data_IF_229517059076
#
_entry.id   IF_229517059076
#
_cell.length_a   1.000
_cell.length_b   1.000
_cell.length_c   1.000
_cell.angle_alpha   90.00
_cell.angle_beta   90.00
_cell.angle_gamma   90.00
#
_symmetry.space_group_name_H-M   'P 1'
#
loop_
_entity.id
_entity.type
_entity.pdbx_description
1 polymer ?
#
# COMPACT_ATOMS: atom_id res chain seq x y z
N UNK A 1 -6.62 15.58 24.99
CA UNK A 1 -5.50 16.21 24.42
C UNK A 1 -5.18 16.49 23.36
N UNK A 2 -5.50 18.08 22.51
CA UNK A 2 -5.45 18.53 21.36
C UNK A 2 -4.19 17.73 21.28
N UNK A 3 -3.68 17.05 19.98
CA UNK A 3 -2.49 16.47 19.42
C UNK A 3 -1.22 18.11 19.39
N UNK A 4 -2.21 19.10 19.16
CA UNK A 4 -1.06 19.95 18.79
C UNK A 4 -0.75 20.52 20.00
N UNK A 5 -1.23 20.80 20.65
CA UNK A 5 -0.90 21.37 22.36
C UNK A 5 0.10 20.68 22.68
N UNK A 6 -0.19 19.17 22.79
CA UNK A 6 0.89 18.47 23.81
C UNK A 6 2.00 18.45 22.71
N UNK A 7 2.41 18.29 21.45
CA UNK A 7 3.77 18.81 21.38
C UNK A 7 4.29 19.93 20.83
N UNK A 8 3.16 21.00 20.94
CA UNK A 8 4.17 22.18 21.81
C UNK A 8 4.38 22.17 22.70
N UNK A 9 3.67 21.81 23.70
CA UNK A 9 4.25 21.89 25.17
C UNK A 9 5.82 20.84 25.62
N UNK A 10 5.75 19.84 24.96
CA UNK A 10 6.96 19.15 25.07
C UNK A 10 7.70 19.50 24.16
N UNK A 11 7.77 20.53 23.29
CA UNK A 11 8.99 21.13 22.50
C UNK A 11 9.23 22.48 23.45
N UNK A 12 8.52 23.22 24.20
CA UNK A 12 8.97 24.10 25.00
C UNK A 12 9.50 23.95 26.16
N UNK A 13 9.13 22.82 26.91
CA UNK A 13 9.20 22.31 27.87
C UNK A 13 11.22 21.57 27.42
N UNK A 14 11.08 20.96 26.59
CA UNK A 14 12.93 20.46 26.44
C UNK A 14 13.65 21.62 25.46
N UNK A 15 13.31 22.63 25.38
CA UNK A 15 14.08 23.78 24.48
C UNK A 15 14.89 23.11 23.46
N UNK A 16 14.17 22.72 22.66
CA UNK A 16 14.92 21.72 21.62
C UNK A 16 15.15 22.34 20.59
N UNK A 17 16.03 22.81 20.04
CA UNK A 17 17.33 24.12 18.67
C UNK A 17 17.93 23.40 18.16
N UNK A 18 17.54 21.83 17.11
CA UNK A 18 18.33 21.30 16.43
C UNK A 18 17.58 21.46 15.02
N UNK A 19 18.50 22.52 14.12
CA UNK A 19 18.16 22.83 13.28
C UNK A 19 18.86 22.16 12.04
N UNK A 20 19.20 21.51 11.09
CA UNK A 20 19.87 21.17 9.82
C UNK A 20 20.81 22.47 9.79
N UNK A 21 20.04 23.43 9.05
CA UNK A 21 21.24 24.45 8.63
C UNK A 21 22.23 25.06 9.55
N UNK A 22 22.00 24.68 10.51
CA UNK A 22 23.05 25.25 11.84
C UNK A 22 24.48 24.19 11.50
N UNK A 23 24.17 22.95 11.07
CA UNK A 23 25.22 21.84 10.64
C UNK A 23 26.70 22.13 9.66
N UNK A 24 25.48 22.91 8.90
CA UNK A 24 26.88 23.04 7.84
C UNK A 24 27.12 24.46 7.22
N UNK A 25 28.57 24.41 8.15
CA UNK A 25 29.35 25.26 8.80
C UNK A 25 30.71 25.61 9.64
N UNK A 26 29.86 25.01 11.20
CA UNK A 26 30.24 24.94 11.79
C UNK A 26 31.80 24.89 12.38
N UNK A 27 32.59 25.53 12.72
CA UNK A 27 34.10 25.34 13.58
C UNK A 27 33.94 24.51 14.58
N UNK A 28 35.38 23.88 14.95
CA UNK A 28 35.19 22.50 15.52
C UNK A 28 34.59 22.72 16.61
N UNK A 29 34.67 23.88 17.59
CA UNK A 29 34.58 24.55 19.13
C UNK A 29 32.91 24.11 18.82
N UNK A 30 31.72 24.96 17.75
CA UNK A 30 30.27 24.86 17.98
C UNK A 30 29.69 23.90 17.92
N UNK A 31 30.90 22.57 16.99
CA UNK A 31 30.44 21.03 17.59
C UNK A 31 30.15 20.76 18.86
N UNK A 32 30.50 21.30 19.42
CA UNK A 32 30.48 20.34 20.75
C UNK A 32 29.35 20.83 21.48
N UNK A 33 29.26 22.08 21.55
CA UNK A 33 27.58 23.22 21.86
C UNK A 33 26.54 22.01 20.98
N UNK A 34 26.61 21.46 20.00
CA UNK A 34 25.72 21.18 18.93
C UNK A 34 25.38 19.93 19.33
N UNK A 35 26.44 19.04 19.58
CA UNK A 35 26.21 17.44 20.25
C UNK A 35 25.95 17.81 21.32
N UNK A 36 26.09 18.14 22.48
CA UNK A 36 25.47 18.30 24.01
C UNK A 36 24.26 19.09 23.70
N UNK A 37 23.96 19.97 22.86
CA UNK A 37 22.07 20.59 22.63
C UNK A 37 21.10 19.06 22.25
N UNK A 38 21.77 18.40 20.89
CA UNK A 38 21.64 17.08 20.51
C UNK A 38 21.12 16.40 21.33
N UNK A 39 21.83 15.91 22.35
CA UNK A 39 22.08 15.04 23.52
C UNK A 39 20.93 15.17 24.10
N UNK A 40 20.55 16.30 24.99
CA UNK A 40 19.43 17.08 26.43
C UNK A 40 18.56 17.02 25.33
N UNK A 41 18.16 17.12 24.33
CA UNK A 41 17.44 17.17 22.92
C UNK A 41 16.79 15.65 23.52
N UNK A 42 17.43 14.70 22.70
CA UNK A 42 16.85 12.89 23.10
C UNK A 42 16.64 12.93 24.60
N UNK A 43 17.70 13.14 25.70
CA UNK A 43 17.68 12.93 26.81
C UNK A 43 15.88 13.82 27.09
N UNK A 44 15.64 14.45 26.82
CA UNK A 44 14.11 15.39 27.75
C UNK A 44 13.11 14.75 26.83
N UNK A 45 13.02 14.28 25.40
CA UNK A 45 12.35 13.55 24.53
C UNK A 45 11.76 12.03 24.91
N UNK A 46 13.04 11.71 25.18
CA UNK A 46 13.44 10.09 26.07
C UNK A 46 11.75 9.76 27.03
N UNK A 47 11.56 10.83 27.74
CA UNK A 47 10.31 10.78 29.37
C UNK A 47 8.73 10.93 28.17
N UNK A 48 8.29 10.25 29.04
CA UNK A 48 6.65 9.90 28.19
C UNK A 48 5.99 10.97 29.08
N UNK A 49 5.13 11.73 28.26
CA UNK A 49 4.33 13.14 28.70
C UNK A 49 3.03 12.69 28.23
N UNK A 50 2.86 13.04 26.84
CA UNK A 50 1.56 12.49 26.38
C UNK A 50 1.69 11.78 24.99
N UNK A 51 0.14 11.24 24.50
CA UNK A 51 -0.01 10.80 23.31
C UNK A 51 -0.36 11.55 22.23
N UNK A 52 0.54 11.71 21.30
CA UNK A 52 0.38 12.39 20.17
C UNK A 52 0.96 12.24 19.30
N UNK A 53 0.58 12.20 18.01
CA UNK A 53 0.94 11.93 16.46
C UNK A 53 2.22 12.60 16.38
N UNK A 54 1.89 13.93 16.64
CA UNK A 54 2.87 15.12 16.11
C UNK A 54 4.09 14.95 16.71
N UNK A 55 3.78 14.98 18.52
CA UNK A 55 4.81 14.48 19.09
C UNK A 55 6.05 13.05 18.36
N UNK A 56 5.24 11.85 18.50
CA UNK A 56 5.67 10.63 17.85
C UNK A 56 6.77 10.90 16.64
N UNK A 57 6.15 11.58 15.58
CA UNK A 57 6.70 12.24 14.38
C UNK A 57 8.04 12.82 14.51
N UNK A 58 8.10 13.97 15.61
CA UNK A 58 9.01 15.12 15.75
C UNK A 58 10.37 14.15 16.70
N UNK A 59 9.89 12.77 17.81
CA UNK A 59 10.71 12.05 18.15
C UNK A 59 11.31 11.04 17.55
N UNK A 60 10.65 10.64 16.04
CA UNK A 60 11.12 10.08 14.97
C UNK A 60 12.11 10.44 13.80
N UNK A 61 11.50 11.80 13.94
CA UNK A 61 12.93 12.89 12.96
C UNK A 61 14.05 12.94 13.97
N UNK A 62 14.05 12.94 15.37
CA UNK A 62 14.96 13.04 16.10
C UNK A 62 16.09 11.72 16.75
N UNK A 63 15.32 10.83 16.32
CA UNK A 63 16.12 9.49 16.63
C UNK A 63 17.14 9.65 15.77
N UNK A 64 15.98 9.43 14.05
CA UNK A 64 16.92 9.90 13.34
C UNK A 64 17.93 10.65 12.82
N UNK A 65 18.06 11.59 13.51
CA UNK A 65 19.23 12.81 13.13
C UNK A 65 20.19 11.94 14.74
N UNK A 66 19.98 11.64 15.95
CA UNK A 66 20.43 11.14 16.66
C UNK A 66 21.72 9.92 15.90
N UNK A 67 20.86 8.87 15.50
CA UNK A 67 21.55 7.57 14.29
C UNK A 67 22.61 8.31 13.70
N UNK A 68 22.29 9.41 12.44
CA UNK A 68 22.97 9.35 11.66
C UNK A 68 23.92 10.46 12.36
N UNK A 69 24.00 11.17 13.09
CA UNK A 69 24.86 12.13 14.11
C UNK A 69 26.22 10.93 14.78
N UNK A 70 25.84 9.84 15.30
CA UNK A 70 26.50 9.00 15.48
C UNK A 70 27.36 8.13 14.60
N UNK A 71 26.43 7.45 13.41
CA UNK A 71 26.68 6.63 12.62
C UNK A 71 28.21 7.81 11.54
N UNK A 72 27.94 8.69 11.30
CA UNK A 72 29.15 9.78 10.48
C UNK A 72 29.91 10.37 11.42
N UNK A 73 29.93 9.75 12.56
CA UNK A 73 31.19 10.49 13.68
C UNK A 73 30.71 11.97 13.89
N UNK A 74 29.63 12.43 13.89
CA UNK A 74 29.56 14.10 13.81
C UNK A 74 29.43 14.24 15.25
N UNK A 75 28.95 13.35 16.15
CA UNK A 75 29.06 13.28 17.78
C UNK A 75 28.79 11.82 17.93
N UNK A 76 30.12 11.52 18.27
CA UNK A 76 30.21 9.69 18.37
C UNK A 76 29.23 9.15 19.27
N UNK A 77 29.16 10.30 20.80
CA UNK A 77 28.70 9.84 22.09
C UNK A 77 27.57 10.06 22.16
N UNK A 78 26.82 10.08 21.07
CA UNK A 78 25.19 9.96 21.34
C UNK A 78 24.84 9.26 21.87
N UNK A 79 24.03 9.20 22.91
CA UNK A 79 22.82 7.85 23.52
C UNK A 79 21.65 8.43 23.34
N UNK A 80 20.61 7.08 22.40
CA UNK A 80 19.38 7.54 21.80
C UNK A 80 19.04 6.55 22.28
N UNK A 81 19.18 5.33 23.13
CA UNK A 81 18.70 4.35 23.35
C UNK A 81 17.43 4.50 24.29
N UNK A 82 16.81 5.39 24.93
CA UNK A 82 15.81 5.92 25.52
C UNK A 82 14.72 6.14 24.65
N UNK A 83 15.13 7.23 23.64
CA UNK A 83 14.48 7.69 22.87
C UNK A 83 13.82 6.45 21.98
N UNK A 84 15.44 5.32 21.75
CA UNK A 84 14.73 4.19 20.33
C UNK A 84 13.78 3.54 21.58
N UNK A 85 13.39 2.95 22.62
CA UNK A 85 13.01 2.38 23.28
C UNK A 85 11.44 2.84 23.81
N UNK A 86 11.33 3.97 24.04
CA UNK A 86 10.00 5.00 23.92
C UNK A 86 9.21 5.05 22.78
N UNK A 87 10.01 5.32 21.31
CA UNK A 87 9.50 5.39 20.34
C UNK A 87 9.12 3.88 19.37
N UNK A 88 10.11 3.31 19.41
CA UNK A 88 9.90 1.74 19.19
C UNK A 88 9.39 0.32 20.25
N UNK A 89 9.45 0.92 21.36
CA UNK A 89 9.33 -0.02 22.14
C UNK A 89 10.44 -0.95 23.08
N UNK A 90 10.18 -2.08 23.92
CA UNK A 90 11.73 -2.62 23.93
C UNK A 90 12.10 -3.31 22.99
N UNK A 91 12.88 -2.44 22.14
CA UNK A 91 13.35 -3.47 20.53
C UNK A 91 13.20 -5.15 20.58
N UNK A 92 12.01 -5.64 20.33
CA UNK A 92 12.60 -6.87 20.05
C UNK A 92 13.35 -7.58 19.64
N UNK A 93 14.55 -8.16 20.40
CA UNK A 93 15.43 -8.83 19.82
C UNK A 93 15.66 -9.96 18.82
N UNK A 94 15.32 -9.74 17.32
CA UNK A 94 15.44 -11.31 16.93
C UNK A 94 16.59 -11.89 17.07
N UNK A 95 15.86 -13.38 16.50
CA UNK A 95 17.09 -14.56 16.00
C UNK A 95 16.91 -14.77 14.82
N UNK A 96 15.46 -14.94 14.15
CA UNK A 96 15.38 -15.19 13.02
C UNK A 96 14.49 -14.49 12.53
N UNK A 97 14.45 -14.59 11.39
CA UNK A 97 12.94 -14.10 10.94
C UNK A 97 11.66 -13.77 11.34
N UNK A 98 11.24 -12.68 11.13
CA UNK A 98 9.89 -12.38 11.90
C UNK A 98 9.39 -11.84 11.24
N UNK A 99 7.53 -11.05 12.68
CA UNK A 99 6.89 -9.83 11.91
C UNK A 99 6.81 -8.98 12.75
N UNK A 100 7.07 -7.44 11.89
CA UNK A 100 7.43 -6.35 12.77
C UNK A 100 6.05 -6.40 13.52
N UNK A 101 5.97 -5.30 14.42
CA UNK A 101 4.43 -5.07 15.30
C UNK A 101 3.26 -4.70 14.05
N UNK A 102 3.66 -4.46 12.65
CA UNK A 102 2.60 -4.18 11.79
C UNK A 102 2.19 -5.40 10.83
N UNK A 103 2.90 -6.64 11.37
CA UNK A 103 3.29 -7.66 10.84
C UNK A 103 3.54 -8.52 9.49
N UNK A 104 4.72 -7.06 9.39
CA UNK A 104 5.25 -7.09 8.12
C UNK A 104 6.48 -8.44 8.06
N UNK A 105 6.63 -8.99 7.14
CA UNK A 105 7.96 -9.74 7.37
C UNK A 105 9.07 -9.43 6.74
N UNK A 106 9.90 -9.56 7.88
CA UNK A 106 11.31 -8.78 8.17
C UNK A 106 12.03 -10.29 8.12
N UNK A 107 13.30 -9.52 7.44
CA UNK A 107 14.75 -10.37 8.22
C UNK A 107 15.31 -10.20 9.48
N UNK A 108 15.92 -10.75 9.82
CA UNK A 108 16.52 -10.74 11.42
C UNK A 108 18.15 -10.55 10.81
N UNK A 109 18.35 -9.31 11.38
CA UNK A 109 20.16 -9.00 11.06
C UNK A 109 20.62 -8.18 12.45
N UNK A 110 21.65 -9.12 13.04
CA UNK A 110 22.46 -8.32 14.26
C UNK A 110 21.18 -7.79 15.50
N UNK A 111 20.30 -8.80 15.34
CA UNK A 111 19.38 -8.70 16.57
C UNK A 111 17.91 -7.66 16.33
N UNK A 112 18.18 -7.23 15.16
CA UNK A 112 17.33 -6.38 14.65
C UNK A 112 16.57 -6.83 13.39
N UNK A 113 15.37 -6.42 13.15
CA UNK A 113 14.30 -6.58 11.79
C UNK A 113 14.95 -5.74 10.91
N UNK A 114 15.22 -5.92 9.59
CA UNK A 114 15.35 -5.54 8.56
C UNK A 114 14.91 -6.21 7.46
N UNK A 115 14.54 -5.13 6.50
CA UNK A 115 14.16 -5.68 5.57
C UNK A 115 12.58 -5.52 5.18
N UNK A 116 11.59 -5.12 6.05
CA UNK A 116 10.71 -5.44 5.90
C UNK A 116 9.78 -5.38 5.01
N UNK A 117 8.64 -6.51 4.72
CA UNK A 117 7.95 -6.51 3.20
C UNK A 117 6.72 -6.38 3.94
N UNK A 118 5.54 -5.96 2.98
CA UNK A 118 4.19 -5.75 3.08
C UNK A 118 4.10 -7.39 2.43
N UNK A 119 3.06 -8.10 2.83
CA UNK A 119 3.42 -9.06 2.28
C UNK A 119 1.99 -8.89 1.89
N UNK A 120 1.25 -8.83 0.59
CA UNK A 120 -0.09 -9.50 -0.17
C UNK A 120 -0.07 -10.92 -0.95
N UNK A 121 -1.18 -11.47 0.25
CA UNK A 121 -2.17 -12.84 0.19
C UNK A 121 -2.66 -12.87 -0.77
N UNK A 122 -3.66 -14.23 -1.25
CA UNK A 122 -4.62 -14.40 -1.65
C UNK A 122 -5.95 -14.36 -0.65
N UNK A 123 -6.88 -13.33 -1.83
CA UNK A 123 -7.83 -12.96 -0.89
C UNK A 123 -8.66 -14.59 0.02
N UNK A 124 -9.06 -15.34 -0.97
CA UNK A 124 -9.90 -16.26 -0.42
C UNK A 124 -9.35 -17.44 0.83
N UNK A 125 -7.53 -17.28 0.34
CA UNK A 125 -6.92 -17.77 1.32
C UNK A 125 -6.31 -17.64 2.58
N UNK A 126 -6.87 -15.96 3.09
CA UNK A 126 -6.36 -15.50 4.07
C UNK A 126 -7.50 -15.45 5.43
N UNK A 127 -6.53 -15.58 6.47
CA UNK A 127 -7.31 -15.98 7.36
C UNK A 127 -8.83 -14.77 7.61
N UNK A 128 -9.91 -15.33 8.09
CA UNK A 128 -10.95 -14.40 8.11
C UNK A 128 -10.92 -12.75 9.13
N UNK A 129 -10.05 -13.20 9.73
CA UNK A 129 -9.49 -11.66 10.44
C UNK A 129 -8.77 -10.48 9.55
N UNK A 130 -8.16 -11.49 8.61
CA UNK A 130 -7.07 -10.63 8.04
C UNK A 130 -8.26 -9.79 6.94
N UNK A 131 -8.73 -10.85 5.72
CA UNK A 131 -10.35 -10.30 4.68
C UNK A 131 -10.22 -9.22 5.85
N UNK A 132 -11.09 -9.56 6.74
CA UNK A 132 -11.93 -8.59 7.82
C UNK A 132 -11.53 -7.20 8.08
N UNK A 133 -9.75 -7.36 8.51
CA UNK A 133 -9.13 -6.13 8.63
C UNK A 133 -9.22 -4.95 7.44
N UNK A 134 -8.64 -5.85 5.87
CA UNK A 134 -8.67 -5.42 4.83
C UNK A 134 -10.10 -4.24 4.16
N UNK A 135 -11.35 -4.95 4.19
CA UNK A 135 -12.66 -4.48 4.15
C UNK A 135 -13.08 -3.70 5.07
N UNK A 136 -12.92 -3.85 6.38
CA UNK A 136 -12.71 -2.73 7.52
C UNK A 136 -12.07 -1.41 7.48
N UNK A 137 -10.83 -1.09 6.84
CA UNK A 137 -9.74 -0.37 6.46
C UNK A 137 -10.56 0.40 5.26
N UNK A 138 -10.83 -0.17 4.29
CA UNK A 138 -11.08 0.29 2.95
C UNK A 138 -12.69 1.02 3.01
N UNK A 139 -13.19 0.22 4.07
CA UNK A 139 -14.44 0.85 4.83
C UNK A 139 -14.75 1.95 5.19
N UNK A 140 -13.39 2.41 6.29
CA UNK A 140 -13.12 3.10 6.99
C UNK A 140 -13.01 4.43 6.06
N UNK A 141 -11.99 4.06 5.57
CA UNK A 141 -11.19 4.98 4.66
C UNK A 141 -12.17 6.14 3.77
N UNK A 142 -13.30 5.17 3.14
CA UNK A 142 -13.99 5.56 2.47
C UNK A 142 -15.58 6.29 2.84
N UNK A 143 -15.44 6.27 4.38
CA UNK A 143 -16.32 6.42 5.13
C UNK A 143 -16.55 7.79 6.57
N UNK A 144 -15.26 7.37 6.92
CA UNK A 144 -15.31 8.03 8.12
C UNK A 144 -14.63 9.53 7.71
N UNK A 145 -15.17 10.82 8.20
CA UNK A 145 -14.66 11.88 8.12
C UNK A 145 -12.95 12.52 7.88
N UNK A 146 -12.08 11.70 8.87
CA UNK A 146 -10.89 11.48 9.50
C UNK A 146 -10.55 11.50 7.94
N UNK A 147 -10.91 10.53 7.34
CA UNK A 147 -10.19 9.70 5.91
C UNK A 147 -10.64 10.17 4.55
N UNK A 148 -11.91 10.18 4.82
CA UNK A 148 -13.08 10.22 3.42
C UNK A 148 -12.21 11.20 2.27
N UNK A 149 -12.32 12.47 2.76
CA UNK A 149 -12.03 13.73 1.58
C UNK A 149 -10.71 13.18 0.68
N UNK A 150 -9.57 12.78 1.41
CA UNK A 150 -8.56 13.11 1.75
C UNK A 150 -8.08 11.35 0.65
N UNK A 151 -9.40 10.09 0.84
CA UNK A 151 -8.72 9.07 -0.12
C UNK A 151 -9.75 9.07 -1.43
N UNK A 152 -10.44 9.52 -1.19
CA UNK A 152 -11.88 9.87 -2.25
C UNK A 152 -10.78 10.54 -3.10
N UNK A 153 -10.04 11.59 -2.92
CA UNK A 153 -9.06 12.57 -3.45
C UNK A 153 -8.08 11.16 -4.63
N UNK A 154 -7.17 10.43 -3.77
CA UNK A 154 -6.63 9.48 -4.06
C UNK A 154 -7.24 8.52 -5.01
N UNK A 155 -8.53 8.28 -4.54
CA UNK A 155 -9.05 6.90 -5.44
C UNK A 155 -9.55 7.52 -7.23
N UNK A 156 -9.58 9.02 -6.80
CA UNK A 156 -10.31 10.15 -8.31
C UNK A 156 -9.11 10.29 -9.07
N UNK A 157 -7.74 10.14 -8.47
CA UNK A 157 -6.66 9.93 -10.02
C UNK A 157 -6.37 8.87 -11.22
N UNK A 158 -6.81 8.31 -10.92
CA UNK A 158 -6.50 7.16 -12.07
C UNK A 158 -8.36 7.17 -12.61
N UNK A 159 -9.50 7.77 -12.29
CA UNK A 159 -10.13 8.62 -13.33
C UNK A 159 -10.04 9.58 -14.00
N UNK A 160 -8.80 10.75 -13.39
CA UNK A 160 -8.94 11.97 -14.13
C UNK A 160 -7.70 12.07 -15.18
N UNK A 161 -6.88 10.71 -15.04
CA UNK A 161 -6.21 10.22 -16.07
C UNK A 161 -6.57 10.13 -17.30
N UNK A 162 -6.80 11.05 -18.58
CA UNK A 162 -7.31 9.93 -19.86
C UNK A 162 -7.07 8.24 -19.77
N UNK A 163 -8.15 7.86 -20.21
CA UNK A 163 -8.33 6.28 -20.41
C UNK A 163 -7.04 5.55 -21.70
N UNK A 164 -6.94 6.93 -22.26
CA UNK A 164 -5.71 6.45 -23.64
C UNK A 164 -4.00 6.21 -23.27
N UNK A 165 -4.35 7.35 -21.73
CA UNK A 165 -2.58 7.13 -21.49
C UNK A 165 -2.46 5.67 -20.26
N UNK A 166 -3.72 5.57 -19.52
CA UNK A 166 -3.32 3.98 -18.28
C UNK A 166 -3.64 3.12 -18.99
N UNK A 167 -4.72 2.78 -19.81
CA UNK A 167 -5.10 1.32 -20.37
C UNK A 167 -5.04 1.26 -22.21
N UNK A 168 -4.09 2.04 -22.65
CA UNK A 168 -3.30 1.89 -24.35
C UNK A 168 -1.98 1.81 -24.27
N UNK A 169 -1.27 2.53 -23.53
CA UNK A 169 -0.25 2.60 -23.27
C UNK A 169 0.61 1.50 -22.51
N UNK A 170 1.97 0.58 -22.97
CA UNK A 170 2.31 -0.33 -22.07
C UNK A 170 3.82 0.19 -21.38
N UNK A 171 4.01 1.25 -21.67
CA UNK A 171 4.98 2.09 -21.13
C UNK A 171 4.33 2.98 -19.97
N UNK A 172 2.91 2.98 -19.35
CA UNK A 172 2.55 3.07 -18.40
C UNK A 172 2.05 2.41 -17.46
N UNK A 173 1.48 1.43 -18.05
CA UNK A 173 0.22 0.36 -17.56
C UNK A 173 0.98 -0.19 -16.41
N UNK A 174 1.25 -0.87 -16.42
CA UNK A 174 2.26 -1.74 -15.01
C UNK A 174 2.55 -0.98 -14.08
N UNK A 175 3.56 0.11 -14.44
CA UNK A 175 4.63 0.58 -13.70
C UNK A 175 3.23 1.87 -12.72
N UNK A 176 2.55 2.44 -13.36
CA UNK A 176 1.43 3.28 -12.59
C UNK A 176 0.61 2.62 -11.62
N UNK A 177 -0.27 1.49 -12.34
CA UNK A 177 -0.75 0.52 -11.49
C UNK A 177 -0.21 0.19 -9.89
N UNK A 178 1.20 -0.29 -9.75
CA UNK A 178 1.91 -0.74 -9.02
C UNK A 178 1.89 0.80 -7.88
N UNK A 179 2.80 1.86 -8.43
CA UNK A 179 2.59 3.01 -7.97
C UNK A 179 1.17 3.28 -7.20
N UNK A 180 0.04 3.45 -7.96
CA UNK A 180 -1.08 3.71 -7.52
C UNK A 180 -1.47 2.45 -6.46
N UNK A 181 -1.38 1.05 -6.54
CA UNK A 181 -1.46 0.61 -5.32
C UNK A 181 -0.52 0.77 -4.10
N UNK A 182 0.35 1.11 -4.15
CA UNK A 182 1.75 1.26 -3.29
C UNK A 182 1.15 2.77 -2.65
N UNK A 183 -0.07 3.82 -3.23
CA UNK A 183 0.08 5.04 -2.63
C UNK A 183 -1.77 4.34 -1.84
N UNK A 184 -2.31 3.80 -2.23
CA UNK A 184 -3.62 3.20 -1.39
C UNK A 184 -3.43 2.48 -0.19
N UNK A 185 -2.38 1.37 -0.11
CA UNK A 185 -1.85 0.85 0.72
C UNK A 185 -1.29 1.33 1.62
N UNK A 186 -0.32 2.47 1.59
CA UNK A 186 0.37 3.51 2.27
C UNK A 186 -0.97 3.86 3.00
N UNK A 187 -1.95 4.46 2.11
CA UNK A 187 -3.09 4.88 2.81
C UNK A 187 -3.79 4.05 3.80
N UNK A 188 -4.09 3.08 3.60
CA UNK A 188 -4.78 2.20 4.29
C UNK A 188 -4.09 1.79 5.32
N UNK A 189 -2.87 1.36 5.68
CA UNK A 189 -1.54 1.15 6.53
C UNK A 189 -1.91 2.54 7.62
N UNK A 190 -2.03 3.97 7.84
CA UNK A 190 -2.43 4.81 8.14
C UNK A 190 -3.47 4.90 9.41
N UNK A 191 -4.54 3.66 8.67
CA UNK A 191 -5.39 3.67 9.54
C UNK A 191 -5.28 2.60 10.48
N UNK A 192 -4.98 1.16 10.09
CA UNK A 192 -4.72 -0.20 10.22
C UNK A 192 -3.17 -0.39 9.50
N UNK A 193 -1.74 -0.41 10.46
CA UNK A 193 -0.35 -0.69 10.16
C UNK A 193 -0.49 -2.26 9.39
N UNK A 194 -1.41 -2.98 10.32
CA UNK A 194 -1.36 -4.63 9.89
C UNK A 194 -1.99 -4.55 8.40
N UNK A 195 -2.51 -4.21 7.44
CA UNK A 195 -3.43 -3.67 6.13
C UNK A 195 -2.08 -4.09 5.59
N UNK A 196 -2.69 -5.07 4.35
CA UNK A 196 -1.81 -4.91 2.84
C UNK A 196 -2.99 -5.09 1.92
N UNK A 197 -2.55 -4.72 0.64
CA UNK A 197 -4.15 -4.90 -0.31
C UNK A 197 -3.54 -6.82 -0.46
N UNK A 198 -4.40 -7.29 -0.27
CA UNK A 198 -4.55 -8.79 -0.81
C UNK A 198 -4.86 -8.71 -2.21
N UNK A 199 -4.11 -9.69 -3.42
CA UNK A 199 -4.74 -10.03 -4.86
C UNK A 199 -5.55 -10.65 -4.64
N UNK A 200 -6.61 -10.75 -5.99
CA UNK A 200 -7.45 -12.18 -6.06
C UNK A 200 -7.13 -12.41 -7.38
N UNK A 201 -6.73 -13.93 -7.00
CA UNK A 201 -6.30 -14.88 -8.38
C UNK A 201 -7.74 -15.82 -8.56
N UNK A 202 -8.48 -15.16 -9.60
CA UNK A 202 -9.54 -15.87 -9.95
C UNK A 202 -9.45 -16.04 -11.16
N UNK A 203 -8.12 -16.77 -11.96
CA UNK A 203 -7.89 -17.85 -12.60
C UNK A 203 -8.07 -18.88 -11.96
N UNK A 204 -7.61 -18.78 -10.50
CA UNK A 204 -8.03 -20.79 -9.95
C UNK A 204 -9.09 -21.07 -9.51
N UNK A 205 -10.22 -19.51 -9.97
CA UNK A 205 -11.84 -20.11 -9.78
C UNK A 205 -12.72 -20.05 -11.03
N UNK A 206 -11.91 -20.32 -12.28
CA UNK A 206 -12.35 -19.76 -13.33
C UNK A 206 -13.99 -20.88 -13.05
N UNK A 207 -15.02 -20.50 -13.61
CA UNK A 207 -16.18 -21.25 -13.59
C UNK A 207 -16.94 -21.00 -12.33
N UNK A 208 -16.17 -20.75 -11.49
CA UNK A 208 -16.60 -20.58 -9.86
C UNK A 208 -17.12 -18.96 -9.09
N UNK A 209 -16.44 -17.88 -10.04
CA UNK A 209 -16.16 -16.35 -9.87
C UNK A 209 -17.52 -15.73 -8.95
N UNK A 210 -19.09 -16.73 -9.23
CA UNK A 210 -20.20 -15.50 -8.56
C UNK A 210 -20.32 -16.33 -7.32
N UNK A 211 -19.68 -17.04 -6.95
CA UNK A 211 -19.60 -17.67 -5.34
C UNK A 211 -19.82 -16.37 -4.57
N UNK A 212 -20.72 -16.89 -2.85
CA UNK A 212 -20.74 -15.94 -2.20
C UNK A 212 -20.60 -16.53 -0.81
N UNK A 213 -19.52 -17.84 -0.90
CA UNK A 213 -19.51 -18.96 0.47
C UNK A 213 -18.50 -17.71 1.23
N UNK A 214 -18.49 -17.71 2.95
CA UNK A 214 -17.55 -16.90 3.44
C UNK A 214 -16.74 -16.74 3.50
N UNK A 215 -15.63 -18.10 2.48
CA UNK A 215 -14.53 -18.25 1.87
C UNK A 215 -14.65 -17.19 0.71
N UNK A 216 -15.23 -16.77 0.01
CA UNK A 216 -15.27 -16.38 -1.52
C UNK A 216 -15.10 -14.81 -1.27
N UNK A 217 -15.08 -14.21 -2.54
CA UNK A 217 -14.46 -12.51 -2.45
C UNK A 217 -15.91 -11.98 -2.15
N UNK A 218 -17.17 -12.32 -2.98
CA UNK A 218 -18.56 -11.84 -2.79
C UNK A 218 -18.91 -12.22 -1.26
N UNK A 219 -18.53 -13.00 -0.40
CA UNK A 219 -19.00 -13.07 0.94
C UNK A 219 -19.51 -11.69 1.31
N UNK A 220 -21.30 -11.73 1.87
CA UNK A 220 -21.83 -11.05 2.47
C UNK A 220 -21.32 -10.61 3.82
N UNK A 221 -20.72 -11.33 4.81
CA UNK A 221 -20.00 -11.16 5.90
C UNK A 221 -19.02 -9.62 6.04
N UNK A 222 -18.54 -9.94 6.78
CA UNK A 222 -18.06 -8.10 6.92
C UNK A 222 -16.46 -8.52 6.54
N UNK A 223 -15.88 -9.80 6.35
CA UNK A 223 -14.82 -10.12 5.26
C UNK A 223 -14.58 -10.14 4.30
N UNK A 224 -15.81 -10.11 3.31
CA UNK A 224 -16.03 -9.81 2.01
C UNK A 224 -16.45 -8.63 1.18
N UNK A 225 -16.61 -8.64 -0.21
CA UNK A 225 -17.15 -7.52 -0.59
C UNK A 225 -18.29 -6.99 -0.72
N UNK A 226 -19.57 -8.06 -0.57
CA UNK A 226 -21.11 -8.43 -0.89
C UNK A 226 -20.84 -8.55 -2.32
N UNK A 227 -22.16 -8.98 -2.68
CA UNK A 227 -22.35 -9.73 -4.02
C UNK A 227 -23.39 -8.93 -5.29
N UNK A 228 -23.75 -9.26 -6.16
CA UNK A 228 -24.07 -8.90 -7.20
C UNK A 228 -25.29 -7.67 -6.81
N UNK A 229 -25.59 -6.78 -7.72
CA UNK A 229 -26.41 -5.82 -7.78
C UNK A 229 -28.11 -6.15 -8.35
N UNK A 230 -29.12 -5.49 -7.61
CA UNK A 230 -30.13 -6.43 -7.68
C UNK A 230 -30.83 -4.82 -8.68
N UNK A 231 -31.66 -4.95 -9.72
CA UNK A 231 -32.58 -4.48 -10.88
C UNK A 231 -33.55 -3.58 -9.75
N UNK A 232 -34.46 -2.69 -9.92
CA UNK A 232 -33.83 -1.90 -11.30
C UNK A 232 -32.35 -0.73 -11.28
N UNK A 233 -32.11 -0.57 -9.87
CA UNK A 233 -30.92 0.31 -9.86
C UNK A 233 -29.20 -0.33 -9.66
N UNK A 234 -29.29 -1.94 -9.45
CA UNK A 234 -28.70 -2.80 -9.36
C UNK A 234 -27.59 -2.06 -8.56
N UNK A 235 -27.93 -1.54 -7.00
CA UNK A 235 -27.47 -1.35 -5.80
C UNK A 235 -27.14 -2.85 -5.29
N UNK A 236 -26.10 -3.22 -4.62
CA UNK A 236 -25.40 -4.15 -3.73
C UNK A 236 -26.07 -4.16 -2.92
N UNK A 237 -26.39 -5.66 -2.11
CA UNK A 237 -27.80 -5.14 -1.23
C UNK A 237 -27.32 -6.02 -0.03
N UNK A 238 -25.77 -6.79 0.04
CA UNK A 238 -25.27 -7.22 1.04
C UNK A 238 -24.08 -6.55 1.54
N UNK A 239 -23.17 -7.21 3.02
CA UNK A 239 -21.71 -7.22 2.80
C UNK A 239 -22.00 -5.48 3.97
N UNK A 240 -20.86 -5.13 3.76
CA UNK A 240 -20.27 -3.66 4.37
C UNK A 240 -20.36 -2.87 3.36
N UNK A 241 -20.26 -2.93 2.17
CA UNK A 241 -20.68 -1.45 0.78
C UNK A 241 -22.03 -1.75 0.48
N UNK A 242 -22.88 -2.25 1.18
CA UNK A 242 -24.37 -2.33 0.55
C UNK A 242 -24.81 -1.21 0.56
N UNK A 243 -25.98 -0.74 -0.36
CA UNK A 243 -26.70 0.58 -0.53
C UNK A 243 -27.22 1.04 1.57
N UNK A 244 -27.52 2.12 1.61
CA UNK A 244 -27.60 2.62 2.88
C UNK A 244 -26.48 2.15 3.94
N UNK A 245 -25.58 1.54 3.56
CA UNK A 245 -24.36 1.35 4.57
C UNK A 245 -23.09 2.21 4.15
N UNK A 246 -22.78 2.17 2.68
CA UNK A 246 -21.68 2.73 1.94
C UNK A 246 -22.17 3.51 0.36
N UNK A 247 -21.67 4.30 0.16
CA UNK A 247 -21.66 5.51 -0.65
C UNK A 247 -20.79 5.49 -1.83
N UNK A 248 -21.29 5.77 -3.03
CA UNK A 248 -19.88 6.32 -4.19
C UNK A 248 -19.74 8.05 -3.60
N UNK A 249 -18.57 7.85 -4.03
CA UNK A 249 -18.50 9.55 -4.08
C UNK A 249 -19.27 10.72 -4.82
N UNK A 250 -19.66 11.66 -4.22
CA UNK A 250 -20.57 12.73 -5.00
C UNK A 250 -19.95 13.45 -5.75
N UNK A 251 -18.86 13.29 -6.02
CA UNK A 251 -18.04 14.07 -7.37
C UNK A 251 -18.31 13.22 -8.70
N UNK A 252 -18.66 11.76 -8.22
CA UNK A 252 -19.08 10.36 -9.34
C UNK A 252 -20.38 10.40 -9.54
N UNK A 253 -21.25 11.38 -8.85
CA UNK A 253 -22.60 11.10 -9.14
C UNK A 253 -23.31 10.32 -7.92
N UNK A 254 -22.50 9.92 -6.91
CA UNK A 254 -22.98 9.64 -6.00
C UNK A 254 -23.50 8.19 -5.68
N UNK A 255 -25.05 7.88 -5.15
CA UNK A 255 -25.32 6.80 -5.24
C UNK A 255 -25.09 5.61 -4.46
N UNK A 256 -25.46 4.29 -4.67
CA UNK A 256 -24.94 3.09 -4.14
C UNK A 256 -23.43 2.27 -5.06
N UNK A 257 -22.99 1.71 -4.37
CA UNK A 257 -22.04 0.29 -5.15
C UNK A 257 -22.90 -0.33 -5.94
N UNK A 258 -23.05 -0.62 -7.03
CA UNK A 258 -23.64 -1.34 -8.26
C UNK A 258 -22.56 -2.21 -9.16
N UNK A 259 -23.20 -3.33 -9.28
CA UNK A 259 -22.17 -4.29 -10.07
C UNK A 259 -23.41 -5.08 -10.80
N UNK A 260 -23.04 -5.64 -12.00
CA UNK A 260 -24.00 -6.18 -12.80
C UNK A 260 -23.00 -7.11 -13.33
N UNK A 261 -22.87 -8.86 -12.45
CA UNK A 261 -22.12 -10.01 -12.92
C UNK A 261 -22.60 -10.54 -14.27
N UNK A 262 -22.13 -10.62 -15.12
CA UNK A 262 -22.11 -11.17 -16.23
C UNK A 262 -21.65 -12.95 -16.16
N UNK A 263 -22.56 -13.92 -15.91
CA UNK A 263 -22.44 -15.09 -15.50
C UNK A 263 -22.28 -16.34 -16.69
N UNK A 264 -21.98 -15.54 -18.01
CA UNK A 264 -21.89 -16.21 -19.10
C UNK A 264 -20.37 -15.35 -19.66
N UNK A 265 -19.73 -14.77 -18.78
CA UNK A 265 -18.37 -14.18 -18.87
C UNK A 265 -16.91 -14.93 -19.13
N UNK A 266 -16.54 -15.29 -19.88
CA UNK A 266 -15.37 -16.42 -19.31
C UNK A 266 -13.97 -15.76 -19.30
N UNK A 267 -13.42 -15.61 -17.67
CA UNK A 267 -12.37 -15.42 -17.41
C UNK A 267 -11.32 -16.17 -18.05
N UNK A 268 -9.75 -15.58 -18.73
CA UNK A 268 -8.60 -16.80 -18.30
C UNK A 268 -8.15 -17.36 -17.15
N UNK A 269 -7.69 -18.67 -17.26
CA UNK A 269 -7.92 -19.59 -16.54
C UNK A 269 -6.39 -19.90 -16.05
N UNK A 270 -6.14 -21.15 -15.14
CA UNK A 270 -4.63 -21.21 -14.81
C UNK A 270 -3.80 -21.54 -16.17
N UNK A 271 -4.35 -22.17 -17.12
CA UNK A 271 -3.56 -22.91 -18.18
C UNK A 271 -3.42 -21.48 -18.82
N UNK A 272 -4.50 -20.41 -18.96
CA UNK A 272 -4.29 -19.40 -19.88
C UNK A 272 -3.26 -18.63 -19.38
N UNK A 273 -3.12 -18.33 -17.80
CA UNK A 273 -2.08 -17.50 -16.71
C UNK A 273 -0.72 -18.51 -17.23
N UNK A 274 -0.81 -19.58 -17.57
CA UNK A 274 0.81 -20.12 -17.28
C UNK A 274 1.50 -19.74 -18.92
N UNK A 275 0.58 -20.09 -19.97
CA UNK A 275 0.60 -19.83 -21.07
C UNK A 275 1.30 -18.12 -21.22
N UNK A 276 0.95 -17.37 -20.64
CA UNK A 276 1.18 -15.71 -20.79
C UNK A 276 2.13 -15.54 -19.98
N UNK A 277 2.45 -16.65 -18.92
CA UNK A 277 4.13 -16.75 -18.12
C UNK A 277 5.15 -16.96 -19.28
N UNK A 278 4.96 -17.69 -20.51
CA UNK A 278 5.73 -18.19 -20.87
C UNK A 278 6.04 -17.44 -22.15
N UNK A 279 5.57 -15.95 -22.27
CA UNK A 279 5.56 -15.18 -23.34
C UNK A 279 6.99 -14.03 -23.32
N UNK A 280 8.07 -14.30 -23.78
CA UNK A 280 9.57 -14.03 -23.96
C UNK A 280 9.40 -12.89 -24.48
N UNK A 281 8.56 -11.67 -25.51
CA UNK A 281 8.42 -10.49 -25.99
C UNK A 281 7.56 -9.58 -25.14
N UNK A 282 8.13 -8.74 -24.37
CA UNK A 282 7.56 -7.79 -23.19
C UNK A 282 5.77 -7.23 -23.67
N UNK A 283 5.94 -6.37 -25.51
CA UNK A 283 5.30 -5.97 -25.63
C UNK A 283 4.05 -6.90 -26.13
N UNK A 284 4.25 -8.04 -26.66
CA UNK A 284 2.75 -9.28 -26.46
C UNK A 284 2.45 -9.58 -25.30
N UNK A 285 3.22 -9.86 -24.59
CA UNK A 285 2.48 -10.18 -23.15
C UNK A 285 2.19 -9.26 -21.97
N UNK A 286 2.63 -7.87 -22.23
CA UNK A 286 1.86 -6.49 -21.72
C UNK A 286 0.62 -6.63 -22.29
N UNK A 287 0.22 -6.83 -23.55
CA UNK A 287 -0.93 -6.41 -24.25
C UNK A 287 -1.91 -7.77 -23.70
N UNK A 288 -1.33 -8.95 -24.14
CA UNK A 288 -2.32 -9.80 -23.06
C UNK A 288 -2.72 -9.85 -22.21
N UNK A 289 -1.91 -9.31 -20.71
CA UNK A 289 -2.24 -8.95 -19.46
C UNK A 289 -3.56 -8.01 -19.33
N UNK A 290 -3.13 -6.70 -20.16
CA UNK A 290 -3.85 -5.77 -20.32
C UNK A 290 -5.15 -5.58 -21.12
N UNK A 291 -5.16 -6.57 -22.39
CA UNK A 291 -6.51 -6.57 -22.92
C UNK A 291 -7.27 -7.46 -23.10
N UNK A 292 -6.49 -8.60 -22.56
CA UNK A 292 -7.12 -10.21 -21.79
C UNK A 292 -7.48 -10.20 -21.02
N UNK A 293 -6.71 -10.38 -19.54
CA UNK A 293 -6.62 -10.44 -18.25
C UNK A 293 -7.63 -9.27 -17.81
N UNK A 294 -7.07 -8.06 -17.84
CA UNK A 294 -7.43 -6.90 -17.05
C UNK A 294 -8.97 -6.29 -17.39
N UNK A 295 -9.08 -6.22 -18.79
CA UNK A 295 -10.15 -5.71 -19.50
C UNK A 295 -11.17 -6.63 -19.15
N UNK A 296 -11.28 -7.59 -19.47
CA UNK A 296 -12.28 -8.96 -19.40
C UNK A 296 -12.94 -8.46 -17.75
N UNK A 297 -11.76 -8.76 -16.73
CA UNK A 297 -12.03 -8.39 -15.43
C UNK A 297 -13.27 -7.26 -15.15
N UNK A 298 -13.24 -6.70 -15.68
CA UNK A 298 -13.73 -5.04 -15.67
C UNK A 298 -15.45 -4.97 -16.02
N UNK A 299 -15.33 -5.73 -17.54
CA UNK A 299 -16.48 -6.23 -18.24
C UNK A 299 -17.23 -7.54 -17.71
N UNK A 300 -16.84 -8.35 -16.88
CA UNK A 300 -17.26 -9.42 -16.15
C UNK A 300 -18.04 -8.74 -14.83
N UNK A 301 -17.80 -8.10 -14.56
CA UNK A 301 -17.94 -7.67 -13.08
C UNK A 301 -19.18 -6.42 -13.26
N UNK A 302 -19.39 -5.86 -14.21
CA UNK A 302 -20.20 -4.78 -15.18
C UNK A 302 -20.35 -3.71 -13.85
N UNK A 303 -21.32 -2.71 -14.66
CA UNK A 303 -21.06 -1.16 -13.44
C UNK A 303 -20.17 -0.91 -13.67
N UNK A 304 -20.20 -0.44 -12.21
CA UNK A 304 -19.02 1.00 -11.82
C UNK A 304 -17.81 0.47 -11.97
N UNK A 305 -17.44 -1.25 -11.93
CA UNK A 305 -16.26 -1.74 -12.48
C UNK A 305 -15.81 -1.44 -13.63
N UNK A 306 -16.72 -1.74 -14.56
CA UNK A 306 -16.66 -1.58 -16.14
C UNK A 306 -16.14 -0.48 -16.22
N UNK A 307 -16.61 0.71 -15.73
CA UNK A 307 -15.95 2.07 -16.52
C UNK A 307 -15.02 3.09 -15.97
N UNK A 308 -13.76 2.89 -16.52
CA UNK A 308 -12.65 3.52 -16.13
C UNK A 308 -12.76 4.99 -15.66
N UNK A 309 -13.63 5.77 -15.74
CA UNK A 309 -13.98 6.85 -14.47
C UNK A 309 -14.54 6.62 -13.33
N UNK A 310 -14.91 5.31 -12.98
CA UNK A 310 -15.87 4.65 -11.60
C UNK A 310 -14.63 3.21 -11.18
N UNK A 311 -13.78 2.57 -11.68
CA UNK A 311 -13.65 1.26 -11.38
C UNK A 311 -12.61 1.42 -10.25
N UNK A 312 -11.77 2.57 -9.93
CA UNK A 312 -10.97 2.68 -8.84
C UNK A 312 -11.62 3.05 -7.54
N UNK A 313 -13.30 3.14 -7.35
CA UNK A 313 -13.91 3.72 -6.09
C UNK A 313 -14.70 2.55 -5.77
N UNK A 314 -14.57 1.31 -6.52
CA UNK A 314 -15.02 0.08 -5.78
C UNK A 314 -13.98 -0.64 -5.05
N UNK A 315 -14.40 -1.30 -4.16
CA UNK A 315 -13.60 -2.76 -3.45
C UNK A 315 -12.64 -3.63 -3.79
N UNK A 316 -13.75 -3.99 -4.85
CA UNK A 316 -12.97 -5.26 -5.91
C UNK A 316 -11.26 -4.37 -6.77
N UNK A 317 -11.19 -3.40 -6.69
CA UNK A 317 -10.33 -3.02 -7.46
C UNK A 317 -9.00 -2.60 -7.37
N UNK A 318 -8.86 -2.81 -6.02
CA UNK A 318 -7.08 -3.09 -5.33
C UNK A 318 -6.67 -4.45 -5.52
N UNK A 319 -7.93 -5.31 -5.39
CA UNK A 319 -7.82 -7.04 -5.34
C UNK A 319 -7.23 -7.33 -7.22
N UNK A 320 -8.42 -6.85 -7.89
CA UNK A 320 -8.08 -7.13 -9.14
C UNK A 320 -6.62 -6.79 -9.80
N UNK A 321 -6.14 -5.65 -9.75
CA UNK A 321 -4.87 -4.73 -10.14
C UNK A 321 -3.84 -5.65 -9.06
N UNK A 322 -3.76 -5.67 -7.51
CA UNK A 322 -2.65 -6.52 -7.17
C UNK A 322 -2.38 -7.80 -7.85
N UNK A 323 -3.81 -8.28 -8.44
CA UNK A 323 -3.31 -9.55 -9.20
C UNK A 323 -2.72 -9.31 -10.42
N UNK A 324 -2.66 -8.25 -11.07
CA UNK A 324 -2.43 -8.19 -12.06
C UNK A 324 -1.29 -7.33 -11.99
N UNK A 325 -0.76 -6.82 -10.73
CA UNK A 325 0.77 -6.35 -10.51
C UNK A 325 1.27 -7.99 -10.16
N UNK A 326 0.54 -8.65 -9.64
CA UNK A 326 1.66 -10.00 -9.45
C UNK A 326 1.99 -10.86 -10.52
N UNK A 327 1.20 -10.59 -11.56
CA UNK A 327 1.19 -11.22 -12.77
C UNK A 327 2.14 -10.64 -13.56
N UNK A 328 2.58 -9.41 -13.23
CA UNK A 328 3.68 -8.69 -13.63
C UNK A 328 4.79 -9.13 -13.06
N UNK A 329 4.73 -9.19 -12.14
CA UNK A 329 5.67 -9.57 -11.06
C UNK A 329 6.38 -11.28 -11.01
N UNK A 330 5.91 -12.18 -11.55
CA UNK A 330 5.94 -13.12 -11.80
C UNK A 330 7.01 -13.52 -12.62
N UNK A 331 6.39 -12.76 -14.33
CA UNK A 331 6.85 -12.35 -15.54
C UNK A 331 8.37 -12.22 -15.31
N UNK A 332 8.58 -10.96 -14.40
CA UNK A 332 9.98 -10.43 -14.07
C UNK A 332 10.60 -11.52 -13.51
N UNK A 333 10.37 -11.73 -12.70
CA UNK A 333 11.47 -12.83 -12.04
C UNK A 333 11.17 -14.05 -12.77
N UNK A 334 10.84 -14.33 -13.93
CA UNK A 334 10.83 -15.72 -14.51
C UNK A 334 12.30 -16.00 -14.88
N UNK A 335 12.51 -14.85 -15.42
CA UNK A 335 14.44 -14.87 -16.41
C UNK A 335 14.32 -13.27 -15.97
N UNK A 336 16.18 -12.86 -15.76
CA UNK A 336 16.39 -11.95 -15.26
C UNK A 336 16.55 -11.07 -16.23
N UNK A 337 16.55 -11.10 -17.12
CA UNK A 337 16.12 -10.26 -18.15
C UNK A 337 15.06 -9.25 -18.35
N UNK A 338 13.77 -10.25 -17.84
CA UNK A 338 12.62 -9.39 -18.39
C UNK A 338 12.87 -8.41 -17.65
N UNK A 339 13.12 -8.03 -16.08
CA UNK A 339 13.21 -6.91 -15.11
C UNK A 339 13.67 -5.83 -16.38
N UNK A 340 14.59 -5.89 -16.98
CA UNK A 340 15.31 -4.78 -17.37
C UNK A 340 15.01 -4.21 -19.25
N UNK A 341 14.29 -5.05 -19.54
CA UNK A 341 13.40 -5.45 -21.04
C UNK A 341 13.17 -4.26 -21.53
N UNK A 342 12.31 -3.28 -21.07
CA UNK A 342 11.67 -2.36 -21.57
C UNK A 342 11.06 -1.08 -20.61
N UNK A 343 11.21 -1.08 -19.37
CA UNK A 343 10.94 0.16 -18.55
C UNK A 343 12.01 0.88 -18.56
N UNK A 344 13.28 0.64 -18.24
CA UNK A 344 15.26 0.62 -18.32
C UNK A 344 15.15 2.06 -19.32
N UNK A 345 14.41 2.08 -20.58
CA UNK A 345 14.85 2.63 -21.57
C UNK A 345 13.90 3.79 -21.72
N UNK A 346 12.61 3.83 -20.89
CA UNK A 346 11.46 4.61 -21.11
C UNK A 346 12.53 5.77 -20.35
N UNK A 347 12.33 6.77 -20.89
CA UNK A 347 12.03 8.38 -20.12
C UNK A 347 11.28 9.73 -19.99
N UNK A 348 10.03 9.30 -19.42
CA UNK A 348 9.20 10.46 -18.89
C UNK A 348 8.27 9.83 -18.10
N UNK A 349 7.97 10.98 -17.13
CA UNK A 349 7.59 10.82 -16.45
C UNK A 349 5.95 10.73 -16.46
N UNK A 350 5.50 9.31 -15.87
CA UNK A 350 4.05 8.74 -15.74
C UNK A 350 3.17 9.65 -15.05
N UNK A 351 1.74 9.95 -15.54
CA UNK A 351 1.64 11.33 -15.36
C UNK A 351 0.58 10.73 -13.75
N UNK A 352 0.16 12.26 -13.44
CA UNK A 352 -0.03 12.37 -11.68
C UNK A 352 0.85 11.36 -10.93
N UNK A 353 1.68 10.15 -11.36
CA UNK A 353 2.51 10.06 -10.09
C UNK A 353 4.07 10.94 -10.28
N UNK A 354 4.08 11.70 -11.48
CA UNK A 354 5.22 12.51 -10.95
C UNK A 354 6.71 11.62 -10.78
N UNK A 355 6.66 10.54 -11.47
CA UNK A 355 7.59 9.63 -11.44
C UNK A 355 7.84 8.74 -12.53
N UNK A 356 9.19 8.12 -12.69
CA UNK A 356 9.48 7.21 -13.91
C UNK A 356 9.21 6.03 -13.82
N UNK A 357 8.94 5.16 -14.63
CA UNK A 357 8.53 3.70 -15.04
C UNK A 357 9.12 2.81 -14.03
N UNK A 358 10.51 3.64 -14.65
CA UNK A 358 11.68 2.19 -13.53
C UNK A 358 12.15 2.71 -12.20
N UNK A 359 11.12 3.49 -11.67
CA UNK A 359 11.26 3.40 -10.34
C UNK A 359 10.63 2.73 -9.86
N UNK A 360 9.58 1.46 -10.48
CA UNK A 360 8.58 1.33 -10.24
C UNK A 360 8.58 -0.18 -10.60
N UNK A 361 9.91 -0.72 -11.08
CA UNK A 361 9.99 -1.90 -11.48
C UNK A 361 10.25 -2.98 -10.63
N UNK A 362 10.53 -3.30 -9.35
CA UNK A 362 10.80 -3.87 -8.03
C UNK A 362 9.82 -3.84 -7.25
N UNK A 363 8.72 -4.65 -7.08
CA UNK A 363 7.61 -5.05 -6.18
C UNK A 363 8.32 -4.74 -4.49
N UNK A 364 9.63 -5.23 -4.44
CA UNK A 364 10.69 -5.31 -3.49
C UNK A 364 11.46 -4.42 -3.46
N UNK A 365 11.77 -2.83 -4.18
CA UNK A 365 12.92 -2.14 -3.74
C UNK A 365 11.70 -0.82 -4.51
N UNK A 366 10.57 -0.51 -3.90
CA UNK A 366 9.76 0.72 -4.29
C UNK A 366 10.54 1.83 -3.65
N UNK A 367 10.19 3.23 -4.02
CA UNK A 367 10.45 4.28 -3.52
C UNK A 367 9.62 4.30 -2.07
N UNK A 368 10.65 5.17 -1.08
CA UNK A 368 10.20 4.92 0.07
C UNK A 368 10.75 4.18 1.05
N UNK A 369 11.03 3.53 0.62
CA UNK A 369 11.95 1.86 1.56
C UNK A 369 10.62 0.94 2.05
N UNK A 370 9.81 1.08 0.83
CA UNK A 370 8.59 0.41 0.67
C UNK A 370 8.75 -1.34 -0.43
N UNK A 371 8.72 -2.42 0.43
CA UNK A 371 8.56 -3.27 -0.13
C UNK A 371 7.76 -4.40 0.09
N UNK A 372 7.44 -4.66 -1.34
CA UNK A 372 6.21 -5.95 -1.01
C UNK A 372 6.74 -7.01 -2.00
N UNK A 373 5.70 -8.10 -1.41
CA UNK A 373 5.72 -8.88 -1.67
C UNK A 373 4.64 -9.92 -1.47
N UNK A 374 4.50 -10.90 -2.97
CA UNK A 374 3.41 -11.46 -3.33
C UNK A 374 3.73 -12.92 -2.90
N UNK A 375 2.52 -13.60 -1.80
CA UNK A 375 2.66 -14.76 -1.33
C UNK A 375 2.06 -15.79 -2.62
N UNK A 376 2.19 -17.19 -2.70
CA UNK A 376 2.02 -18.16 -4.03
C UNK A 376 0.67 -18.24 -3.38
N UNK A 377 -0.24 -19.05 -4.22
CA UNK A 377 -1.33 -19.35 -4.16
C UNK A 377 -2.07 -20.71 -3.25
N UNK A 378 -0.79 -21.38 -3.18
CA UNK A 378 -0.62 -22.30 -1.81
C UNK A 378 -0.08 -22.40 -0.93
N UNK A 379 1.00 -21.09 -0.96
CA UNK A 379 1.96 -21.09 0.24
C UNK A 379 1.11 -20.91 1.58
N UNK A 380 0.71 -21.27 2.41
CA UNK A 380 0.63 -21.14 3.91
C UNK A 380 1.82 -21.60 4.59
N UNK A 381 2.55 -20.78 5.31
CA UNK A 381 3.67 -21.15 6.16
C UNK A 381 2.66 -20.58 7.49
#
# INVERSE_FOLDING_TARGET
MDEQLCAEKAQIDCKCRVSGEQMLGLKRERRGDWCQNLQACIDCLSVPRCASRNLARYRSLLLSTGILSSKTRVCPRIHYSALARLIIGAMPSCTKPSRDQCGQRCECKDGRLHRCQRVRGEFTRMPYEERARYTRAFYKATTDPLYKDDFEKLLIEHSRLPSNYLHHMPQIFFPWHRWYLSKIESFLKMIDCRVTIPYWQWTAQAGHLWRTLPSDVWASGPQGLGGNGVPPDWCVQDGIFRVGNWHMPVVKGGGCLKRQFNKTCHLPDEADLKKALEIKDFLTFERIIRDTFHNRFHDCVGRLMHFHVTASDTPEFPLHHAFIDKIWDMWEKKHKVNKYRYYTSQNYLMPLADRYPWEYLESDHLPGNVRVMYEDYDNRH
#
